data_IF_844496960984
#
_entry.id   IF_844496960984
#
_cell.length_a   1.000
_cell.length_b   1.000
_cell.length_c   1.000
_cell.angle_alpha   90.00
_cell.angle_beta   90.00
_cell.angle_gamma   90.00
#
_symmetry.space_group_name_H-M   'P 1'
#
loop_
_entity.id
_entity.type
_entity.pdbx_description
1 polymer ?
#
# COMPACT_ATOMS: atom_id res chain seq x y z
N UNK A 1 -32.94 -18.27 -33.32
CA UNK A 1 -32.10 -19.45 -32.94
C UNK A 1 -30.70 -19.49 -32.78
N UNK A 2 -30.38 -18.01 -32.65
CA UNK A 2 -28.88 -18.39 -31.94
C UNK A 2 -28.89 -19.32 -30.83
N UNK A 3 -29.71 -18.84 -30.04
CA UNK A 3 -29.34 -18.98 -28.37
C UNK A 3 -29.81 -20.09 -27.98
N UNK A 4 -30.36 -21.22 -28.99
CA UNK A 4 -29.78 -22.06 -28.34
C UNK A 4 -28.96 -23.39 -28.82
N UNK A 5 -28.05 -22.97 -30.11
CA UNK A 5 -26.72 -23.50 -30.53
C UNK A 5 -25.76 -23.19 -29.12
N UNK A 6 -25.72 -21.71 -28.16
CA UNK A 6 -24.82 -21.73 -27.07
C UNK A 6 -25.06 -22.39 -26.11
N UNK A 7 -26.24 -22.74 -25.62
CA UNK A 7 -26.89 -23.56 -24.44
C UNK A 7 -26.29 -25.41 -24.76
N UNK A 8 -26.35 -25.43 -25.86
CA UNK A 8 -25.84 -26.94 -25.87
C UNK A 8 -24.58 -26.88 -26.00
N UNK A 9 -23.79 -26.05 -26.54
CA UNK A 9 -22.12 -25.97 -26.78
C UNK A 9 -21.50 -26.21 -25.11
N UNK A 10 -22.43 -25.14 -24.21
CA UNK A 10 -22.27 -24.99 -22.61
C UNK A 10 -22.45 -26.83 -22.26
N UNK A 11 -23.64 -27.05 -22.21
CA UNK A 11 -24.06 -28.34 -21.67
C UNK A 11 -23.00 -29.36 -21.96
N UNK A 12 -22.66 -29.41 -23.42
CA UNK A 12 -21.94 -30.06 -23.62
C UNK A 12 -20.48 -30.35 -23.08
N UNK A 13 -19.62 -29.42 -22.76
CA UNK A 13 -18.28 -28.99 -22.28
C UNK A 13 -18.40 -29.25 -20.74
N UNK A 14 -19.60 -28.86 -20.04
CA UNK A 14 -19.52 -29.87 -18.74
C UNK A 14 -19.60 -31.02 -18.82
N UNK A 15 -20.16 -31.63 -19.24
CA UNK A 15 -20.34 -33.32 -19.44
C UNK A 15 -18.99 -33.88 -19.83
N UNK A 16 -18.28 -33.08 -20.43
CA UNK A 16 -17.09 -33.58 -21.15
C UNK A 16 -15.91 -33.36 -19.86
N UNK A 17 -15.93 -32.53 -19.22
CA UNK A 17 -15.20 -32.31 -17.79
C UNK A 17 -15.44 -33.33 -16.80
N UNK A 18 -16.87 -33.14 -16.76
CA UNK A 18 -17.26 -34.54 -15.68
C UNK A 18 -16.61 -35.63 -16.01
N UNK A 19 -16.84 -36.62 -17.05
CA UNK A 19 -16.28 -37.70 -17.38
C UNK A 19 -15.29 -37.90 -17.89
N UNK A 20 -13.63 -36.56 -17.62
CA UNK A 20 -12.15 -36.44 -17.40
C UNK A 20 -11.97 -36.84 -15.95
N UNK A 21 -12.90 -35.96 -14.95
CA UNK A 21 -12.76 -36.17 -13.50
C UNK A 21 -12.98 -37.66 -13.51
N UNK A 22 -13.90 -38.13 -13.58
CA UNK A 22 -14.35 -39.56 -13.48
C UNK A 22 -13.23 -40.46 -13.94
N UNK A 23 -12.84 -40.69 -14.88
CA UNK A 23 -11.40 -41.69 -15.45
C UNK A 23 -10.07 -41.22 -14.63
N UNK A 24 -9.74 -40.22 -14.01
CA UNK A 24 -9.07 -39.20 -12.98
C UNK A 24 -8.82 -40.50 -11.31
N UNK A 25 -10.24 -40.79 -11.43
CA UNK A 25 -10.89 -41.51 -9.83
C UNK A 25 -10.34 -43.15 -10.17
N UNK A 26 -10.80 -43.82 -11.37
CA UNK A 26 -10.64 -44.89 -11.20
C UNK A 26 -9.34 -45.56 -11.87
N UNK A 27 -8.23 -44.21 -12.18
CA UNK A 27 -6.75 -44.85 -12.67
C UNK A 27 -6.01 -45.30 -11.06
N UNK A 28 -6.64 -45.24 -10.13
CA UNK A 28 -6.09 -45.37 -8.56
C UNK A 28 -4.56 -44.72 -8.73
N UNK A 29 -3.78 -43.80 -9.32
CA UNK A 29 -2.82 -42.85 -9.25
C UNK A 29 -2.61 -42.30 -7.72
N UNK A 30 -2.60 -42.88 -6.78
CA UNK A 30 -1.83 -42.28 -5.72
C UNK A 30 -0.69 -41.31 -5.97
N UNK A 31 -0.53 -40.24 -6.83
CA UNK A 31 0.18 -39.55 -6.53
C UNK A 31 0.48 -39.20 -4.95
N UNK A 32 1.36 -39.62 -3.96
CA UNK A 32 2.01 -39.44 -2.79
C UNK A 32 2.91 -38.39 -3.41
N UNK A 33 2.33 -37.60 -3.55
CA UNK A 33 2.59 -35.66 -3.46
C UNK A 33 3.49 -35.70 -1.94
N UNK A 34 4.89 -35.89 -2.52
CA UNK A 34 6.03 -35.34 -1.43
C UNK A 34 5.63 -34.27 -1.35
N UNK A 35 5.06 -33.28 -0.29
CA UNK A 35 4.85 -32.43 -0.12
C UNK A 35 5.77 -31.78 0.70
N UNK A 36 7.37 -31.18 0.48
CA UNK A 36 8.33 -30.91 0.97
C UNK A 36 7.90 -29.70 1.82
N UNK A 37 8.07 -30.10 3.10
CA UNK A 37 7.06 -28.59 4.09
C UNK A 37 8.24 -27.94 4.18
N UNK A 38 9.37 -27.72 2.66
CA UNK A 38 10.05 -26.29 3.20
C UNK A 38 9.93 -25.22 2.01
N UNK A 39 9.05 -25.45 1.30
CA UNK A 39 8.48 -24.57 0.74
C UNK A 39 7.50 -23.27 0.59
N UNK A 40 6.65 -23.04 2.11
CA UNK A 40 5.63 -22.51 3.09
C UNK A 40 6.64 -21.40 3.53
N UNK A 41 7.98 -21.12 4.07
CA UNK A 41 8.37 -20.32 4.14
C UNK A 41 9.03 -18.80 3.69
N UNK A 42 8.55 -18.77 2.30
CA UNK A 42 8.88 -17.54 1.73
C UNK A 42 8.20 -16.69 0.59
N UNK A 43 7.51 -17.37 0.77
CA UNK A 43 5.90 -16.47 -0.35
C UNK A 43 5.22 -15.29 0.91
N UNK A 44 5.24 -15.17 1.86
CA UNK A 44 4.66 -14.52 2.79
C UNK A 44 5.82 -13.23 3.50
N UNK A 45 7.14 -13.38 2.83
CA UNK A 45 8.10 -12.26 3.35
C UNK A 45 7.92 -10.92 2.77
N UNK A 46 7.72 -10.75 1.32
CA UNK A 46 8.12 -9.47 0.77
C UNK A 46 6.76 -8.74 0.74
N UNK A 47 5.67 -8.70 0.62
CA UNK A 47 4.39 -7.69 0.84
C UNK A 47 4.45 -7.02 3.02
N UNK A 48 4.67 -8.44 3.71
CA UNK A 48 4.52 -8.10 5.19
C UNK A 48 6.10 -7.40 5.85
N UNK A 49 7.01 -7.28 4.76
CA UNK A 49 8.51 -6.71 5.01
C UNK A 49 7.94 -5.34 4.65
N UNK A 50 7.14 -4.90 3.42
CA UNK A 50 7.04 -3.60 2.45
C UNK A 50 5.99 -2.91 3.46
N UNK A 51 5.12 -3.62 3.94
CA UNK A 51 3.72 -2.90 4.92
C UNK A 51 4.64 -2.49 6.37
N UNK A 52 5.92 -3.05 6.76
CA UNK A 52 5.72 -2.96 8.03
C UNK A 52 7.70 -1.53 7.94
N UNK A 53 7.71 -1.10 7.22
CA UNK A 53 8.98 -0.31 6.26
C UNK A 53 8.15 0.74 5.55
N UNK A 54 9.22 1.98 6.25
CA UNK A 54 8.74 3.42 5.70
C UNK A 54 9.62 3.43 4.13
N UNK A 55 8.74 4.02 3.63
CA UNK A 55 9.17 3.98 1.88
C UNK A 55 9.36 5.30 1.26
N UNK A 56 10.71 5.73 0.67
CA UNK A 56 11.09 6.71 0.61
C UNK A 56 10.58 7.11 -1.10
N UNK A 57 10.03 8.24 -1.18
CA UNK A 57 9.29 8.43 -2.75
C UNK A 57 10.18 9.61 -3.62
N UNK A 58 10.29 9.55 -4.46
CA UNK A 58 10.51 10.49 -5.53
C UNK A 58 9.34 10.81 -6.32
N UNK A 59 9.28 12.05 -7.41
CA UNK A 59 8.55 12.55 -8.17
C UNK A 59 7.65 11.11 -9.04
N UNK A 60 8.55 10.76 -9.56
CA UNK A 60 8.30 9.28 -10.09
C UNK A 60 7.40 8.35 -9.67
N UNK A 61 7.55 7.73 -8.63
CA UNK A 61 6.87 7.04 -7.46
C UNK A 61 5.58 7.45 -6.58
N UNK A 62 6.28 8.75 -6.41
CA UNK A 62 4.79 10.00 -5.39
C UNK A 62 3.40 9.47 -6.60
N UNK A 63 3.55 9.94 -7.87
CA UNK A 63 2.96 9.77 -9.04
C UNK A 63 2.00 8.60 -9.36
N UNK A 64 2.69 7.45 -8.80
CA UNK A 64 2.12 6.16 -9.03
C UNK A 64 1.30 5.86 -7.26
N UNK A 65 2.19 5.87 -6.49
CA UNK A 65 1.81 5.61 -4.85
C UNK A 65 0.63 6.63 -4.38
N UNK A 66 0.88 7.49 -4.63
CA UNK A 66 0.31 8.60 -3.76
C UNK A 66 -1.01 9.62 -4.70
N UNK A 67 -0.57 10.10 -5.66
CA UNK A 67 -1.40 10.96 -6.54
C UNK A 67 -0.88 11.58 -8.29
N UNK A 68 -1.37 11.58 -8.73
CA UNK A 68 -0.64 11.88 -10.02
C UNK A 68 -1.10 12.74 -10.65
N UNK A 69 -0.40 14.62 -9.98
CA UNK A 69 -1.13 15.20 -10.36
C UNK A 69 -0.51 16.43 -11.47
N UNK A 70 -0.24 15.49 -12.46
CA UNK A 70 0.05 16.06 -13.76
C UNK A 70 -1.09 15.56 -14.30
N UNK A 71 -1.85 14.49 -14.48
CA UNK A 71 -3.10 14.19 -15.17
C UNK A 71 -4.23 14.07 -14.73
N UNK A 72 -3.83 14.48 -13.11
CA UNK A 72 -5.98 14.22 -12.25
C UNK A 72 -6.06 16.26 -12.15
N UNK A 73 -6.69 16.87 -11.77
CA UNK A 73 -7.14 18.18 -11.59
C UNK A 73 -8.24 17.94 -9.96
N UNK A 74 -8.42 16.50 -9.67
CA UNK A 74 -9.33 16.44 -8.58
C UNK A 74 -8.09 15.68 -7.74
N UNK A 75 -7.64 15.69 -6.50
CA UNK A 75 -7.68 14.55 -5.36
C UNK A 75 -8.01 13.33 -5.36
N UNK A 76 -7.40 12.43 -5.74
CA UNK A 76 -7.21 10.79 -5.99
C UNK A 76 -6.35 10.30 -5.43
N UNK A 77 -6.83 9.58 -4.06
CA UNK A 77 -5.64 8.87 -3.60
C UNK A 77 -5.37 7.16 -4.27
N UNK A 78 -4.22 6.76 -4.59
CA UNK A 78 -3.41 5.76 -5.24
C UNK A 78 -3.67 4.80 -4.59
N UNK A 79 -3.29 4.95 -3.10
CA UNK A 79 -2.82 3.71 -2.19
C UNK A 79 -3.70 3.20 -1.69
N UNK A 80 -3.74 2.03 -1.16
CA UNK A 80 -4.70 0.87 -0.28
C UNK A 80 -5.00 0.89 1.12
N UNK A 81 -4.27 2.10 1.94
CA UNK A 81 -4.05 2.35 3.01
C UNK A 81 -3.95 3.77 3.68
N UNK A 82 -4.62 4.11 4.39
CA UNK A 82 -4.16 5.56 4.89
C UNK A 82 -2.46 5.82 4.45
N UNK A 83 -2.48 6.81 4.32
CA UNK A 83 -0.65 7.55 4.56
C UNK A 83 -0.37 8.56 5.38
N UNK A 84 0.70 8.66 5.38
CA UNK A 84 1.86 9.48 6.66
C UNK A 84 2.61 10.39 5.42
N UNK A 85 2.95 11.25 4.79
CA UNK A 85 3.92 11.73 4.01
C UNK A 85 4.82 12.68 5.01
N UNK A 86 5.95 12.44 5.00
CA UNK A 86 6.87 13.17 5.69
C UNK A 86 7.97 13.99 4.78
N UNK A 87 7.59 15.28 4.73
CA UNK A 87 8.61 15.81 3.82
C UNK A 87 9.68 16.80 4.70
N UNK A 88 11.00 16.31 4.42
CA UNK A 88 12.49 16.23 4.83
C UNK A 88 13.58 16.94 4.44
N UNK A 89 14.24 17.44 4.63
CA UNK A 89 16.07 17.55 4.40
C UNK A 89 16.61 17.05 5.74
N UNK A 90 18.11 16.30 4.92
CA UNK A 90 19.22 16.05 5.55
C UNK A 90 19.37 16.60 6.26
N UNK A 91 19.37 18.06 6.55
CA UNK A 91 20.12 18.75 7.29
C UNK A 91 19.43 19.73 8.34
N UNK A 92 17.95 19.23 8.03
CA UNK A 92 16.82 19.63 9.24
C UNK A 92 17.02 19.06 10.49
N UNK A 93 17.30 19.57 11.83
CA UNK A 93 17.16 19.04 12.96
C UNK A 93 16.23 18.52 13.47
N UNK A 94 14.79 19.23 13.50
CA UNK A 94 13.63 18.27 13.96
C UNK A 94 13.24 17.50 13.23
N UNK A 95 13.53 17.20 11.96
CA UNK A 95 13.02 16.36 10.96
C UNK A 95 13.83 14.93 11.31
N UNK A 96 15.56 15.12 12.16
CA UNK A 96 16.15 13.90 12.26
C UNK A 96 15.38 13.67 13.90
N UNK A 97 14.89 14.06 14.59
CA UNK A 97 14.00 13.85 15.95
C UNK A 97 12.45 13.43 15.53
N UNK A 98 11.86 14.05 14.48
CA UNK A 98 10.83 13.25 13.83
C UNK A 98 10.81 12.03 13.42
N UNK A 99 12.45 11.39 12.39
CA UNK A 99 12.05 10.12 11.94
C UNK A 99 12.15 8.89 12.83
N UNK A 100 12.77 9.10 14.02
CA UNK A 100 12.83 7.47 14.65
C UNK A 100 11.24 7.36 15.15
N UNK A 101 10.58 8.62 15.42
CA UNK A 101 8.94 8.47 15.66
C UNK A 101 7.84 7.76 14.97
N UNK A 102 8.68 8.62 13.82
CA UNK A 102 8.01 7.67 12.26
C UNK A 102 8.33 6.10 11.74
N UNK A 103 9.47 5.66 12.14
CA UNK A 103 10.05 4.19 12.21
C UNK A 103 9.10 3.64 13.02
N UNK A 104 9.01 4.23 14.79
CA UNK A 104 8.05 3.42 15.63
C UNK A 104 6.47 3.57 15.40
N UNK A 105 6.25 4.23 14.74
CA UNK A 105 5.03 4.21 14.32
C UNK A 105 4.79 3.42 13.09
N UNK A 106 5.43 3.05 12.04
CA UNK A 106 5.11 2.51 10.98
C UNK A 106 5.05 0.99 11.70
N UNK A 107 5.67 0.72 11.98
CA UNK A 107 6.02 -0.54 12.93
C UNK A 107 4.71 -1.39 14.20
N UNK A 108 3.98 -0.17 15.14
CA UNK A 108 3.12 -0.44 15.53
C UNK A 108 1.36 -0.37 15.15
N UNK A 109 1.73 0.68 13.96
CA UNK A 109 0.38 0.38 12.91
C UNK A 109 0.51 -0.79 11.78
N UNK A 110 1.71 -0.88 11.36
CA UNK A 110 2.20 -2.26 10.48
C UNK A 110 1.20 -1.85 9.32
N UNK A 111 0.95 -2.52 8.29
CA UNK A 111 0.03 -2.54 7.40
C UNK A 111 -1.15 -1.68 7.92
N UNK A 112 -1.43 -1.37 8.20
CA UNK A 112 -2.59 -0.34 8.68
C UNK A 112 -2.66 1.09 8.05
N UNK A 113 -1.43 1.53 8.03
CA UNK A 113 -1.27 2.82 7.73
C UNK A 113 0.48 2.70 6.50
N UNK A 114 0.39 3.67 5.84
CA UNK A 114 1.88 4.08 5.03
C UNK A 114 2.62 4.58 5.40
N UNK A 115 3.47 5.16 6.01
CA UNK A 115 4.46 6.32 5.91
C UNK A 115 5.43 6.35 4.91
N UNK A 116 5.55 7.12 4.18
CA UNK A 116 6.26 7.92 3.15
C UNK A 116 7.42 8.89 3.50
N UNK A 117 8.34 9.02 2.82
CA UNK A 117 9.56 10.31 3.03
C UNK A 117 9.97 10.68 1.61
N UNK A 118 9.26 11.87 1.29
CA UNK A 118 10.19 13.12 0.81
C UNK A 118 11.37 14.12 0.93
N UNK A 119 12.28 13.22 0.34
CA UNK A 119 13.72 14.72 0.70
C UNK A 119 13.22 15.71 -0.09
N UNK A 120 13.33 17.15 0.10
CA UNK A 120 12.57 18.24 -0.69
C UNK A 120 13.90 18.71 -1.19
N UNK A 121 15.15 18.76 -1.09
CA UNK A 121 16.34 19.00 -1.30
C UNK A 121 17.01 18.12 -3.00
N UNK A 122 16.08 16.95 -3.08
CA UNK A 122 15.99 16.08 -4.18
C UNK A 122 14.98 15.87 -4.71
N UNK A 123 13.86 16.63 -4.51
CA UNK A 123 12.40 16.38 -4.89
C UNK A 123 11.75 17.84 -5.04
N UNK A 124 12.62 18.84 -5.13
CA UNK A 124 12.14 20.63 -5.20
C UNK A 124 11.02 20.73 -5.96
N UNK A 125 10.98 20.40 -6.92
CA UNK A 125 9.23 20.63 -7.91
C UNK A 125 8.59 19.73 -7.15
N UNK A 126 8.75 18.74 -6.73
CA UNK A 126 7.48 18.20 -5.94
C UNK A 126 6.79 18.99 -4.39
N UNK A 127 7.86 19.23 -3.77
CA UNK A 127 7.57 20.16 -2.60
C UNK A 127 6.92 21.56 -2.75
N UNK A 128 7.13 22.42 -4.34
CA UNK A 128 6.83 23.66 -4.54
C UNK A 128 5.37 23.09 -4.84
N UNK A 129 5.18 22.08 -5.93
CA UNK A 129 3.81 21.51 -5.95
C UNK A 129 3.11 21.77 -5.08
N UNK A 130 3.23 20.92 -4.02
CA UNK A 130 2.51 20.80 -2.60
C UNK A 130 2.75 21.95 -1.64
N UNK A 131 3.01 23.08 -2.03
CA UNK A 131 3.20 24.39 -1.06
C UNK A 131 4.20 24.01 0.15
N UNK A 132 4.96 23.22 -0.22
CA UNK A 132 6.21 22.82 1.43
C UNK A 132 7.02 24.21 1.82
N UNK A 133 6.58 24.80 2.49
CA UNK A 133 7.59 26.01 2.90
C UNK A 133 8.23 25.79 4.30
N UNK A 134 7.77 24.96 5.34
CA UNK A 134 8.96 24.19 6.08
C UNK A 134 8.89 23.13 6.40
N UNK A 135 9.98 22.76 7.23
CA UNK A 135 10.40 21.14 7.40
C UNK A 135 10.41 20.96 9.12
N UNK A 136 10.09 19.58 9.78
CA UNK A 136 9.31 19.02 8.37
C UNK A 136 7.62 19.59 8.60
N UNK A 137 7.34 18.95 7.30
CA UNK A 137 5.55 18.81 6.82
C UNK A 137 5.55 17.68 6.95
N UNK A 138 4.14 17.28 7.92
CA UNK A 138 3.74 16.13 8.00
C UNK A 138 2.14 16.25 7.10
N UNK A 139 1.96 14.89 6.32
CA UNK A 139 1.13 15.05 5.32
C UNK A 139 0.32 13.69 6.10
N UNK A 140 -1.48 13.75 6.58
CA UNK A 140 -2.01 13.07 6.42
C UNK A 140 -2.83 12.77 5.59
N UNK A 141 -3.12 11.31 5.03
CA UNK A 141 -3.42 11.14 3.71
C UNK A 141 -4.98 9.90 4.15
N UNK A 142 -6.26 10.52 4.43
CA UNK A 142 -7.01 9.16 4.88
C UNK A 142 -7.44 8.82 3.76
N UNK A 143 -8.31 7.57 3.58
CA UNK A 143 -9.04 6.31 2.83
C UNK A 143 -10.17 7.73 1.98
N UNK A 144 -10.68 8.23 2.86
CA UNK A 144 -11.79 9.02 2.12
C UNK A 144 -11.31 10.53 2.64
N UNK A 145 -11.77 11.95 1.46
CA UNK A 145 -12.02 12.71 1.93
C UNK A 145 -10.47 13.54 1.63
N UNK A 146 -10.31 15.47 2.10
CA UNK A 146 -8.61 15.75 1.74
C UNK A 146 -7.89 15.34 2.52
N UNK A 147 -6.06 15.53 2.11
CA UNK A 147 -5.14 15.58 2.96
C UNK A 147 -4.89 16.65 3.75
N UNK A 148 -4.68 16.51 5.23
CA UNK A 148 -4.40 17.31 6.13
C UNK A 148 -2.64 17.79 6.12
N UNK A 149 -2.80 18.44 7.00
CA UNK A 149 -1.16 18.74 6.90
C UNK A 149 -0.74 19.54 8.16
N UNK A 150 0.44 19.33 9.01
CA UNK A 150 1.10 19.81 10.23
C UNK A 150 2.18 19.95 9.73
N UNK A 151 2.97 21.38 10.34
CA UNK A 151 3.85 21.85 10.20
C UNK A 151 4.98 21.44 11.46
N UNK A 152 5.88 21.28 11.35
CA UNK A 152 6.78 21.23 12.36
C UNK A 152 6.65 19.87 13.45
N UNK A 153 8.21 19.71 13.85
CA UNK A 153 8.01 18.14 14.95
C UNK A 153 6.31 17.91 15.62
N UNK A 154 6.46 16.91 15.91
CA UNK A 154 5.48 16.62 17.10
C UNK A 154 5.34 15.47 17.24
N UNK A 155 5.34 15.18 18.65
CA UNK A 155 5.73 14.36 19.50
C UNK A 155 4.66 12.64 19.50
N UNK A 156 5.34 11.83 19.86
CA UNK A 156 4.77 10.47 19.42
C UNK A 156 2.71 10.53 19.58
N UNK A 157 2.81 10.81 20.60
CA UNK A 157 1.26 10.88 20.98
C UNK A 157 0.11 11.72 20.69
N UNK A 158 0.83 12.81 19.89
CA UNK A 158 0.26 13.94 19.53
C UNK A 158 -0.17 13.30 17.40
N UNK A 159 0.96 12.53 17.47
CA UNK A 159 1.00 11.86 15.90
C UNK A 159 0.11 10.72 15.99
N UNK A 160 -0.35 10.02 17.19
CA UNK A 160 -0.99 9.18 17.08
C UNK A 160 -2.26 9.33 17.27
N UNK A 161 -3.14 10.71 17.77
CA UNK A 161 -4.32 11.68 18.11
C UNK A 161 -4.74 11.33 17.29
N UNK A 162 -4.08 12.28 15.97
CA UNK A 162 -3.90 12.60 14.40
C UNK A 162 -3.96 11.36 13.84
N UNK A 163 -4.13 10.51 13.94
CA UNK A 163 -3.85 9.42 13.02
C UNK A 163 -5.56 8.89 13.32
N UNK A 164 -5.51 8.67 14.94
CA UNK A 164 -6.64 8.28 15.22
C UNK A 164 -8.13 9.46 14.56
N UNK A 165 -7.74 10.47 14.73
CA UNK A 165 -9.01 11.73 14.44
C UNK A 165 -8.65 11.83 12.69
N UNK A 166 -7.73 11.76 11.82
CA UNK A 166 -7.72 12.26 10.51
C UNK A 166 -7.52 11.20 9.82
N UNK A 167 -6.91 10.04 10.04
CA UNK A 167 -7.15 8.44 9.26
C UNK A 167 -8.01 7.41 9.51
N UNK A 168 -8.64 7.60 11.16
CA UNK A 168 -9.66 6.49 11.21
C UNK A 168 -8.92 5.41 11.33
N UNK A 169 -7.68 5.53 12.30
CA UNK A 169 -6.69 3.74 11.84
C UNK A 169 -6.40 3.96 13.51
N UNK A 170 -7.17 2.74 14.47
CA UNK A 170 -6.63 2.46 15.75
C UNK A 170 -5.75 1.41 15.51
N UNK A 171 -4.90 1.30 16.76
CA UNK A 171 -3.77 0.10 16.60
C UNK A 171 -4.07 -0.97 16.75
#
# INVERSE_FOLDING_TARGET
>A
MARVIILESLFNKMDMMKKVLLLFILSGFVLTSWINPSIEGHLFSADEKEANSIIYLDAASFKDKVFNYETNKEWNYNGKVPAILDFYADWCGPCKQLSPVLEELQKEYGGKIQIYKINTDKQKELAATFGIRSLPTIVFIPMEGEPQAAMGFRPKNDLETMIAEILKVEK
#
